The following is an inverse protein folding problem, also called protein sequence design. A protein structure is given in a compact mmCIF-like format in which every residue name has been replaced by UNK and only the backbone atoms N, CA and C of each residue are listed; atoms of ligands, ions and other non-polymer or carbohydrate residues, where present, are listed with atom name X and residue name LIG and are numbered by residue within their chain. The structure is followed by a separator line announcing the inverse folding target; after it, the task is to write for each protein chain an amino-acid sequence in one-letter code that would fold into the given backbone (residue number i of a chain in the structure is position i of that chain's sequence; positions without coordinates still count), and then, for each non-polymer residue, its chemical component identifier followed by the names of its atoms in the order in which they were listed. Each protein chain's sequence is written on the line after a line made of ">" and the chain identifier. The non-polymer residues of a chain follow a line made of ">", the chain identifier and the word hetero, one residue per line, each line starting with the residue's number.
data_IF_309684158367
#
_entry.id   IF_309684158367
#
_cell.length_a   1.000
_cell.length_b   1.000
_cell.length_c   1.000
_cell.angle_alpha   90.00
_cell.angle_beta   90.00
_cell.angle_gamma   90.00
#
_symmetry.space_group_name_H-M   'P 1'
#
loop_
_entity.id
_entity.type
_entity.pdbx_description
1 polymer ?
#
# COMPACT_ATOMS: atom_id res chain seq x y z
N UNK A 1 -14.09 -2.76 -1.59
CA UNK A 1 -13.19 -2.99 -0.83
C UNK A 1 -12.34 -1.33 -0.81
N UNK A 2 -12.14 -0.86 0.34
CA UNK A 2 -11.39 0.20 0.23
C UNK A 2 -9.93 0.53 0.63
N UNK A 3 -8.77 1.11 1.00
CA UNK A 3 -7.90 0.89 1.03
C UNK A 3 -6.90 2.52 1.29
N UNK A 4 -6.04 2.37 2.43
CA UNK A 4 -5.40 4.29 2.30
C UNK A 4 -4.04 3.37 1.89
N UNK A 5 -3.27 3.73 0.85
CA UNK A 5 -1.69 4.18 0.93
C UNK A 5 -0.88 5.22 1.06
N UNK A 6 0.28 5.49 0.85
CA UNK A 6 1.33 6.40 1.26
C UNK A 6 2.38 5.93 0.13
N UNK A 7 1.99 6.44 -0.93
CA UNK A 7 3.01 6.06 -2.25
C UNK A 7 4.43 6.95 -1.85
N UNK A 8 6.15 6.11 -2.51
CA UNK A 8 6.52 6.97 -1.96
C UNK A 8 6.49 7.99 -3.47
N UNK A 9 6.91 9.24 -2.75
CA UNK A 9 7.35 10.42 -3.77
C UNK A 9 8.62 11.19 -3.83
N UNK A 10 9.10 10.81 -5.29
CA UNK A 10 10.44 11.12 -5.39
C UNK A 10 11.02 12.34 -4.76
N UNK A 11 12.21 12.56 -4.08
CA UNK A 11 12.44 13.78 -3.51
C UNK A 11 11.55 13.97 -2.39
N UNK A 12 10.68 13.39 -1.76
CA UNK A 12 10.06 13.76 -0.71
C UNK A 12 9.69 12.93 0.47
N UNK A 13 10.32 13.44 1.70
CA UNK A 13 9.74 12.15 3.01
C UNK A 13 8.57 11.59 2.55
N UNK A 14 8.60 10.52 3.43
CA UNK A 14 7.16 10.45 3.30
C UNK A 14 5.72 11.02 4.26
N UNK A 15 6.22 11.35 5.33
CA UNK A 15 4.89 12.32 6.06
C UNK A 15 4.85 13.45 5.13
N UNK A 16 5.41 13.76 3.87
CA UNK A 16 5.07 14.91 3.30
C UNK A 16 4.79 14.03 1.86
N UNK A 17 4.56 12.86 1.42
CA UNK A 17 3.61 12.63 0.21
C UNK A 17 2.35 12.62 0.78
N UNK A 18 1.51 12.44 -0.17
CA UNK A 18 -0.23 12.48 0.15
C UNK A 18 -0.86 10.74 0.61
N UNK A 19 -1.45 10.67 1.46
CA UNK A 19 -2.19 9.80 1.96
C UNK A 19 -3.61 9.50 0.66
N UNK A 20 -3.25 8.54 -0.06
CA UNK A 20 -4.35 7.99 -1.27
C UNK A 20 -5.85 7.63 -0.44
N UNK A 21 -7.12 7.72 -0.16
CA UNK A 21 -7.90 6.69 -0.42
C UNK A 21 -8.50 5.67 -1.80
N UNK A 22 -8.00 4.64 -1.89
CA UNK A 22 -8.27 3.36 -2.87
C UNK A 22 -9.61 2.80 -2.57
N UNK A 23 -10.40 2.92 -3.78
CA UNK A 23 -11.82 2.17 -3.79
C UNK A 23 -11.52 0.95 -4.79
N UNK A 24 -11.27 -0.41 -4.57
CA UNK A 24 -11.45 -1.25 -5.35
C UNK A 24 -12.83 -1.33 -7.22
N UNK A 25 -12.06 -0.81 -8.06
CA UNK A 25 -12.74 -0.69 -9.03
C UNK A 25 -13.23 -1.97 -10.02
N UNK A 26 -14.10 -1.88 -10.91
CA UNK A 26 -13.98 -3.70 -11.62
C UNK A 26 -13.36 -3.67 -12.75
N UNK A 27 -12.51 -2.06 -12.92
CA UNK A 27 -12.06 -1.80 -14.33
C UNK A 27 -10.57 -1.15 -13.35
N UNK A 28 -9.42 -1.26 -13.54
CA UNK A 28 -8.01 -0.96 -13.49
C UNK A 28 -7.46 -1.45 -12.07
N UNK A 29 -5.80 -1.43 -11.92
CA UNK A 29 -5.21 -2.27 -11.40
C UNK A 29 -4.56 -1.61 -10.06
N UNK A 30 -4.70 -0.52 -9.44
CA UNK A 30 -3.93 0.08 -9.04
C UNK A 30 -4.60 -0.66 -7.38
N UNK A 31 -5.51 -0.70 -7.01
CA UNK A 31 -6.30 -1.03 -6.00
C UNK A 31 -5.13 -3.64 -5.54
N UNK A 32 -5.56 -3.52 -6.90
CA UNK A 32 -4.95 -4.91 -6.69
C UNK A 32 -3.80 -4.89 -6.41
N UNK A 33 -3.08 -3.52 -7.41
CA UNK A 33 -1.49 -3.54 -7.06
C UNK A 33 -0.71 -3.77 -5.59
N UNK A 34 -1.54 -2.62 -5.02
CA UNK A 34 -1.28 -2.77 -3.38
C UNK A 34 -1.23 -3.75 -2.61
N UNK A 35 -2.66 -4.54 -2.68
CA UNK A 35 -3.02 -5.62 -2.11
C UNK A 35 -2.22 -6.59 -2.66
N UNK A 36 -1.74 -6.93 -3.36
CA UNK A 36 -0.60 -8.06 -3.61
C UNK A 36 0.76 -7.82 -2.90
N UNK A 37 1.11 -6.23 -3.29
CA UNK A 37 2.53 -5.39 -2.61
C UNK A 37 2.41 -5.96 -0.73
N UNK A 38 0.89 -5.96 -0.36
CA UNK A 38 0.89 -5.84 1.20
C UNK A 38 0.82 -7.49 1.78
N UNK A 39 0.06 -8.23 0.59
CA UNK A 39 0.25 -9.66 1.16
C UNK A 39 1.71 -10.44 0.86
N UNK A 40 2.75 -10.25 -0.17
CA UNK A 40 3.81 -10.49 -0.02
C UNK A 40 4.43 -9.91 1.28
N UNK A 41 4.49 -8.66 1.65
CA UNK A 41 5.35 -7.89 3.09
C UNK A 41 4.87 -9.23 3.84
N UNK A 42 3.62 -9.54 4.33
CA UNK A 42 2.82 -10.23 5.22
C UNK A 42 3.03 -11.80 5.24
N UNK A 43 3.22 -12.23 3.89
CA UNK A 43 4.16 -13.65 4.13
C UNK A 43 5.14 -13.57 4.15
N UNK A 44 6.07 -13.08 4.02
CA UNK A 44 7.13 -12.91 4.33
C UNK A 44 7.78 -11.94 5.62
N UNK A 45 6.49 -12.14 6.08
CA UNK A 45 6.84 -11.16 7.83
C UNK A 45 7.31 -12.43 9.21
N UNK A 46 8.04 -12.14 9.62
CA UNK A 46 8.37 -12.79 10.92
C UNK A 46 7.44 -12.24 12.31
N UNK A 47 7.68 -13.57 13.29
CA UNK A 47 6.93 -12.90 14.59
C UNK A 47 8.05 -12.17 15.22
N UNK A 48 7.46 -10.91 15.84
CA UNK A 48 7.63 -9.42 16.54
C UNK A 48 8.72 -10.73 17.65
N UNK A 49 10.17 -10.17 17.89
CA UNK A 49 10.94 -10.92 19.20
C UNK A 49 10.62 -9.31 19.64
N UNK A 50 10.01 -9.30 20.79
CA UNK A 50 10.32 -8.20 21.52
C UNK A 50 10.64 -8.54 23.12
#
# INVERSE_FOLDING_TARGET
>A
DEMIVNPHVYGKIAAHAPALRLRRLHAGDLFTVYEDSFATVWDDAKPAAW
#
